data_IF_659823239656
#
_entry.id   IF_659823239656
#
_cell.length_a   1.000
_cell.length_b   1.000
_cell.length_c   1.000
_cell.angle_alpha   90.00
_cell.angle_beta   90.00
_cell.angle_gamma   90.00
#
_symmetry.space_group_name_H-M   'P 1'
#
loop_
_entity.id
_entity.type
_entity.pdbx_description
1 polymer ?
#
# COMPACT_ATOMS: atom_id res chain seq x y z
N UNK A 1 -2.80 -14.02 10.39
CA UNK A 1 -1.83 -13.51 9.46
C UNK A 1 -2.44 -13.13 8.36
N UNK A 2 -2.96 -11.64 8.12
CA UNK A 2 -3.75 -11.33 7.38
C UNK A 2 -2.72 -10.60 6.25
N UNK A 3 -3.01 -10.69 4.51
CA UNK A 3 -2.60 -10.06 4.13
C UNK A 3 -3.44 -8.75 2.96
N UNK A 4 -3.07 -7.66 3.24
CA UNK A 4 -3.73 -7.05 1.79
C UNK A 4 -2.58 -5.82 0.76
N UNK A 5 -2.84 -5.82 -0.24
CA UNK A 5 -2.10 -4.93 -1.36
C UNK A 5 -2.97 -3.80 -1.94
N UNK A 6 -2.32 -2.58 -0.62
CA UNK A 6 -2.95 -1.18 -1.26
C UNK A 6 -2.29 -0.86 -2.39
N UNK A 7 -3.59 0.04 -3.49
CA UNK A 7 -3.00 0.21 -4.54
C UNK A 7 -3.49 1.90 -4.89
N UNK A 8 -2.87 2.70 -5.42
CA UNK A 8 -3.27 3.97 -6.16
C UNK A 8 -2.77 4.70 -7.43
N UNK A 9 -2.72 5.41 -7.97
CA UNK A 9 -2.63 5.70 -8.81
C UNK A 9 -1.68 7.29 -8.32
N UNK A 10 -1.50 7.68 -7.49
CA UNK A 10 -0.37 8.36 -7.16
C UNK A 10 0.18 8.18 -5.60
N UNK A 11 1.42 8.52 -5.45
CA UNK A 11 2.40 8.52 -4.08
C UNK A 11 1.56 9.06 -2.91
N UNK A 12 0.60 10.11 -2.99
CA UNK A 12 0.38 11.41 -2.29
C UNK A 12 -0.96 10.00 -1.56
N UNK A 13 -1.99 10.15 -2.51
CA UNK A 13 -2.99 9.26 -2.37
C UNK A 13 -2.79 7.62 -1.80
N UNK A 14 -1.69 6.94 -2.10
CA UNK A 14 -1.02 5.89 -1.60
C UNK A 14 -0.97 6.18 -0.11
N UNK A 15 0.06 7.11 -0.08
CA UNK A 15 0.25 7.49 1.83
C UNK A 15 -0.78 7.94 2.32
N UNK A 16 -2.01 8.40 2.00
CA UNK A 16 -2.84 8.31 3.06
C UNK A 16 -3.59 6.92 3.30
N UNK A 17 -3.74 6.19 2.29
CA UNK A 17 -4.09 5.19 2.53
C UNK A 17 -3.65 3.86 3.39
N UNK A 18 -2.03 4.21 2.96
CA UNK A 18 -0.94 3.53 3.88
C UNK A 18 -0.98 4.11 5.54
N UNK A 19 -1.36 4.92 5.50
CA UNK A 19 -1.45 5.95 6.91
C UNK A 19 -2.89 5.14 7.54
N UNK A 20 -3.80 5.64 7.19
CA UNK A 20 -4.89 5.00 7.51
C UNK A 20 -4.74 3.28 8.01
N UNK A 21 -4.05 2.46 7.05
CA UNK A 21 -3.85 0.87 7.71
C UNK A 21 -2.76 0.90 8.41
N UNK A 22 -1.97 1.47 9.38
CA UNK A 22 -0.76 1.44 9.96
C UNK A 22 -1.58 1.72 11.27
N UNK A 23 -2.87 2.91 11.18
CA UNK A 23 -3.60 3.41 12.27
C UNK A 23 -4.73 1.90 12.89
N UNK A 24 -4.87 1.50 11.78
CA UNK A 24 -5.58 0.12 12.11
C UNK A 24 -4.65 -1.32 12.68
N UNK A 25 -3.76 -1.06 12.74
CA UNK A 25 -3.01 -2.27 13.36
C UNK A 25 -1.98 -2.91 12.02
N UNK A 26 -2.23 -1.99 10.89
CA UNK A 26 -1.21 -3.10 10.07
C UNK A 26 -0.01 -2.77 9.93
N UNK A 27 1.05 -3.70 9.16
CA UNK A 27 2.50 -3.10 8.63
C UNK A 27 2.22 -3.54 7.40
N UNK A 28 3.63 -2.66 6.97
CA UNK A 28 4.06 -2.80 5.88
C UNK A 28 5.24 -3.56 5.49
N UNK A 29 5.11 -4.48 4.46
CA UNK A 29 5.63 -5.34 4.06
C UNK A 29 6.58 -5.09 2.89
N UNK A 30 7.74 -4.30 3.00
CA UNK A 30 8.66 -4.11 1.86
C UNK A 30 8.52 -2.56 1.83
N UNK A 31 8.94 -1.81 0.99
CA UNK A 31 8.88 -0.31 0.60
C UNK A 31 7.65 -0.05 -0.87
N UNK A 32 7.32 0.99 -0.89
CA UNK A 32 5.81 0.49 -2.09
C UNK A 32 6.91 1.00 -3.70
N UNK A 33 6.03 0.42 -4.65
CA UNK A 33 6.46 -0.35 -5.68
C UNK A 33 5.44 0.80 -6.72
N UNK A 34 6.05 0.90 -8.19
CA UNK A 34 5.58 1.01 -9.41
C UNK A 34 4.65 -0.17 -9.65
N UNK A 35 3.95 -0.24 -10.14
CA UNK A 35 3.20 -0.83 -11.10
C UNK A 35 3.31 -0.57 -12.90
N UNK A 36 4.38 -1.99 -13.67
CA UNK A 36 4.59 -1.40 -14.72
C UNK A 36 3.57 -1.98 -15.89
N UNK A 37 2.71 -2.64 -15.55
CA UNK A 37 1.33 -2.84 -16.62
C UNK A 37 0.56 -2.46 -16.20
N UNK A 38 0.11 -1.17 -17.04
CA UNK A 38 -1.40 -0.06 -17.29
C UNK A 38 -1.12 0.79 -16.26
N UNK A 39 -1.32 1.99 -17.12
CA UNK A 39 -1.55 3.43 -16.07
C UNK A 39 -1.04 3.34 -14.53
N UNK A 40 -0.12 4.36 -15.13
CA UNK A 40 1.27 4.95 -13.96
C UNK A 40 0.13 4.72 -12.16
N UNK A 41 0.94 3.90 -11.62
CA UNK A 41 -0.16 3.33 -10.24
C UNK A 41 1.06 3.51 -9.40
N UNK A 42 0.95 3.09 -8.12
CA UNK A 42 1.93 2.83 -6.61
C UNK A 42 1.35 1.48 -6.46
N UNK A 43 1.77 0.93 -5.66
CA UNK A 43 1.69 -0.22 -4.11
C UNK A 43 2.03 -0.55 -2.86
N UNK A 44 1.36 -0.84 -1.80
CA UNK A 44 2.43 -0.84 -0.82
C UNK A 44 2.09 -2.24 -0.49
N UNK A 45 2.61 -2.92 -0.47
CA UNK A 45 1.97 -4.71 0.82
C UNK A 45 2.10 -4.27 2.03
N UNK A 46 0.90 -5.01 2.68
CA UNK A 46 0.62 -4.77 4.32
C UNK A 46 0.12 -6.23 4.78
N UNK A 47 0.74 -6.11 5.98
CA UNK A 47 0.18 -7.48 6.94
C UNK A 47 0.07 -6.94 8.44
N UNK A 48 -0.85 -7.99 8.90
CA UNK A 48 -1.61 -8.03 10.25
C UNK A 48 -1.59 -9.71 10.45
N UNK A 49 -1.31 -9.68 11.84
CA UNK A 49 -1.01 -10.64 12.46
C UNK A 49 -2.60 -11.20 12.86
#
# INVERSE_FOLDING_TARGET
MEYRIIKSKTLESLEEEVNAALKDGWVPTGGPMNLPFGFAGYFQGMVRE
#
